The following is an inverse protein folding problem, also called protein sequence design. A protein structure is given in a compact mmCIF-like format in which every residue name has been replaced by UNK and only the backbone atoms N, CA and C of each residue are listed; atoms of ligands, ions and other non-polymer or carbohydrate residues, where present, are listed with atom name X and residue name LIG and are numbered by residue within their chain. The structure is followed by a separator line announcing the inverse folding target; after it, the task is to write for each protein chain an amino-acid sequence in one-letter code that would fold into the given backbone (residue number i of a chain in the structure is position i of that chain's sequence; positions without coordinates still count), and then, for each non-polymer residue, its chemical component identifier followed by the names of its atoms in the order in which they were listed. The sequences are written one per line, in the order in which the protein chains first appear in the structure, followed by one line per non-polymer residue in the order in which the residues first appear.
data_IF_949938393894
#
_entry.id   IF_949938393894
#
_cell.length_a   1.000
_cell.length_b   1.000
_cell.length_c   1.000
_cell.angle_alpha   90.00
_cell.angle_beta   90.00
_cell.angle_gamma   90.00
#
_symmetry.space_group_name_H-M   'P 1'
#
loop_
_entity.id
_entity.type
_entity.pdbx_description
1 polymer ?
#
# COMPACT_ATOMS: atom_id res chain seq x y z
N UNK A 1 -58.93 28.52 -56.38
CA UNK A 1 -58.12 28.83 -56.23
C UNK A 1 -57.78 29.17 -54.87
N UNK A 2 -56.49 27.94 -54.11
CA UNK A 2 -55.68 28.58 -53.25
C UNK A 2 -55.50 27.41 -52.49
N UNK A 3 -54.59 26.30 -53.14
CA UNK A 3 -53.26 25.52 -52.24
C UNK A 3 -52.64 26.01 -50.91
N UNK A 4 -52.66 26.01 -49.98
CA UNK A 4 -52.05 26.62 -48.62
C UNK A 4 -51.16 25.64 -48.70
N UNK A 5 -49.67 25.73 -48.89
CA UNK A 5 -48.97 25.21 -48.87
C UNK A 5 -48.22 25.20 -47.47
N UNK A 6 -48.30 24.72 -46.41
CA UNK A 6 -47.40 24.84 -45.19
C UNK A 6 -46.16 24.60 -45.65
N UNK A 7 -44.77 25.37 -45.08
CA UNK A 7 -43.64 25.35 -45.20
C UNK A 7 -43.21 24.94 -43.77
N UNK A 8 -43.20 23.73 -43.59
CA UNK A 8 -42.75 23.18 -41.92
C UNK A 8 -40.89 23.76 -41.72
N UNK A 9 -41.02 24.56 -41.10
CA UNK A 9 -39.89 24.37 -40.87
C UNK A 9 -38.60 23.82 -39.74
N UNK A 10 -38.34 22.88 -39.81
CA UNK A 10 -37.43 22.23 -38.79
C UNK A 10 -36.08 22.48 -38.68
N UNK A 11 -36.23 23.51 -37.04
CA UNK A 11 -35.44 23.70 -36.40
C UNK A 11 -33.99 23.20 -35.80
N UNK A 12 -33.45 22.41 -36.72
CA UNK A 12 -31.93 21.44 -36.02
C UNK A 12 -31.15 22.55 -35.21
N UNK A 13 -31.47 22.39 -33.68
CA UNK A 13 -30.90 22.78 -32.47
C UNK A 13 -29.19 21.46 -32.73
N UNK A 14 -28.25 23.01 -33.37
CA UNK A 14 -26.75 22.27 -32.90
C UNK A 14 -26.54 22.44 -31.50
N UNK A 15 -26.25 21.52 -30.88
CA UNK A 15 -25.92 21.79 -29.09
C UNK A 15 -24.66 21.61 -29.70
N UNK A 16 -23.75 22.49 -29.65
CA UNK A 16 -22.09 22.93 -29.33
C UNK A 16 -21.44 22.52 -28.33
N UNK A 17 -21.25 21.40 -28.19
CA UNK A 17 -20.73 21.35 -26.50
C UNK A 17 -19.20 21.23 -27.08
N UNK A 18 -18.65 22.90 -26.50
CA UNK A 18 -17.83 23.55 -26.16
C UNK A 18 -16.97 22.72 -25.10
N UNK A 19 -16.13 21.92 -25.97
CA UNK A 19 -15.24 21.23 -24.29
C UNK A 19 -14.21 21.51 -24.26
N UNK A 20 -14.12 22.54 -22.87
CA UNK A 20 -13.20 23.29 -22.62
C UNK A 20 -11.86 23.12 -22.48
N UNK A 21 -10.82 23.50 -23.15
CA UNK A 21 -9.61 22.93 -23.38
C UNK A 21 -8.50 22.55 -22.18
N UNK A 22 -8.21 21.50 -21.73
CA UNK A 22 -7.83 21.20 -20.18
C UNK A 22 -6.37 22.19 -20.79
N UNK A 23 -5.89 23.05 -19.39
CA UNK A 23 -4.66 24.16 -19.89
C UNK A 23 -3.50 22.91 -19.46
N UNK A 24 -2.40 23.31 -20.32
CA UNK A 24 -1.28 22.72 -19.99
C UNK A 24 0.09 23.22 -19.83
N UNK A 25 1.24 23.58 -19.05
CA UNK A 25 1.89 23.78 -18.84
C UNK A 25 2.76 25.06 -19.70
N UNK A 26 3.22 24.49 -20.90
CA UNK A 26 3.41 25.36 -22.14
C UNK A 26 2.34 26.75 -22.25
N UNK A 27 1.43 26.81 -21.70
CA UNK A 27 0.36 28.03 -21.81
C UNK A 27 0.74 28.79 -20.79
N UNK A 28 1.94 28.49 -19.88
CA UNK A 28 2.92 29.33 -18.73
C UNK A 28 2.47 29.26 -17.37
N UNK A 29 1.92 29.96 -16.45
CA UNK A 29 1.70 29.60 -15.05
C UNK A 29 0.08 30.20 -15.11
N UNK A 30 -0.66 29.16 -14.34
CA UNK A 30 -2.05 29.42 -14.12
C UNK A 30 -2.26 30.50 -12.50
N UNK A 31 -3.03 31.23 -13.22
CA UNK A 31 -3.31 31.78 -11.65
C UNK A 31 -3.92 31.11 -10.70
N UNK A 32 -3.25 31.39 -9.53
CA UNK A 32 -3.60 30.80 -8.14
C UNK A 32 -5.40 30.42 -8.07
N UNK A 33 -5.58 29.23 -7.86
CA UNK A 33 -7.08 28.84 -7.62
C UNK A 33 -7.18 28.01 -6.29
N UNK A 34 -8.57 28.99 -5.45
CA UNK A 34 -8.50 27.82 -4.28
C UNK A 34 -9.97 27.77 -4.08
N UNK A 35 -10.01 26.18 -3.86
CA UNK A 35 -11.50 25.80 -3.37
C UNK A 35 -12.11 26.31 -1.86
N UNK A 36 -13.05 26.90 -1.92
CA UNK A 36 -13.94 27.40 -0.71
C UNK A 36 -13.56 25.86 0.00
N UNK A 37 -13.45 25.68 1.29
CA UNK A 37 -13.64 24.62 2.01
C UNK A 37 -15.48 24.73 2.46
N UNK A 38 -15.60 23.18 2.28
CA UNK A 38 -17.11 22.90 2.41
C UNK A 38 -17.32 22.88 4.02
N UNK A 39 -18.04 23.09 4.32
CA UNK A 39 -18.50 23.24 6.08
C UNK A 39 -19.35 22.05 6.28
N UNK A 40 -20.02 21.17 5.22
CA UNK A 40 -20.69 20.26 5.72
C UNK A 40 -19.90 19.09 5.38
N UNK A 41 -19.11 18.93 5.22
CA UNK A 41 -17.89 18.19 5.06
C UNK A 41 -17.54 17.33 6.19
N UNK A 42 -17.71 16.20 6.91
CA UNK A 42 -17.22 15.58 8.03
C UNK A 42 -15.71 16.34 8.49
N UNK A 43 -15.36 16.59 9.71
CA UNK A 43 -13.90 16.97 10.18
C UNK A 43 -13.15 15.71 10.82
N UNK A 44 -12.03 15.01 10.31
CA UNK A 44 -11.54 13.93 10.72
C UNK A 44 -12.12 12.99 9.93
N UNK A 45 -11.13 11.72 9.80
CA UNK A 45 -11.32 10.49 10.03
C UNK A 45 -10.93 9.45 11.00
N UNK A 46 -11.97 8.81 10.89
CA UNK A 46 -11.83 7.51 12.47
C UNK A 46 -10.95 6.51 12.12
N UNK A 47 -9.81 6.50 12.90
CA UNK A 47 -8.86 5.00 12.40
C UNK A 47 -9.95 4.02 12.67
N UNK A 48 -9.51 2.83 11.74
CA UNK A 48 -9.76 1.69 11.46
C UNK A 48 -9.72 0.69 13.24
N UNK A 49 -10.78 -0.13 13.80
CA UNK A 49 -10.25 -0.36 14.75
C UNK A 49 -9.58 -1.61 14.59
N UNK A 50 -8.97 -2.41 15.55
CA UNK A 50 -8.14 -3.53 15.56
C UNK A 50 -8.62 -4.58 15.16
N UNK A 51 -10.16 -4.95 15.97
CA UNK A 51 -11.07 -5.86 15.36
C UNK A 51 -11.84 -5.73 13.59
N UNK A 52 -11.03 -5.20 13.27
CA UNK A 52 -12.03 -4.82 11.84
C UNK A 52 -11.50 -5.96 10.77
N UNK A 53 -12.35 -6.40 10.12
CA UNK A 53 -12.00 -7.74 9.29
C UNK A 53 -10.43 -7.23 7.96
N UNK A 54 -10.86 -5.94 7.44
CA UNK A 54 -9.87 -6.06 6.68
C UNK A 54 -8.27 -6.05 7.51
N UNK A 55 -7.58 -5.83 8.95
CA UNK A 55 -6.67 -5.43 9.68
C UNK A 55 -6.47 -6.83 10.18
N UNK A 56 -7.39 -8.06 10.53
CA UNK A 56 -7.35 -9.09 10.97
C UNK A 56 -6.15 -10.21 10.54
N UNK A 57 -5.89 -10.87 11.20
CA UNK A 57 -4.56 -11.57 10.66
C UNK A 57 -5.49 -12.86 9.87
N UNK A 58 -5.58 -13.55 8.47
CA UNK A 58 -6.10 -14.62 8.14
C UNK A 58 -5.79 -15.42 7.97
N UNK A 59 -3.74 -16.02 8.26
CA UNK A 59 -3.51 -16.78 7.60
C UNK A 59 -2.92 -17.65 9.34
N UNK A 60 -2.32 -18.84 9.55
CA UNK A 60 -2.14 -19.62 10.45
C UNK A 60 -0.54 -19.86 10.56
N UNK A 61 -0.46 -20.06 11.54
CA UNK A 61 0.82 -20.60 11.91
C UNK A 61 2.18 -19.75 11.08
N UNK A 62 3.20 -20.23 10.43
CA UNK A 62 4.49 -19.40 9.59
C UNK A 62 3.73 -19.41 8.44
N UNK A 63 2.53 -19.13 8.02
CA UNK A 63 2.02 -18.90 6.71
C UNK A 63 2.41 -17.15 5.94
N UNK A 64 2.54 -16.92 4.74
CA UNK A 64 2.95 -15.19 4.52
C UNK A 64 1.69 -14.40 4.86
N UNK A 65 1.69 -13.34 5.45
CA UNK A 65 0.81 -12.35 5.27
C UNK A 65 2.13 -11.19 4.72
N UNK A 66 1.07 -9.75 4.95
CA UNK A 66 1.68 -8.54 4.34
C UNK A 66 2.75 -8.95 3.21
N UNK A 67 1.56 -9.65 1.89
CA UNK A 67 3.31 -9.30 1.25
C UNK A 67 3.02 -8.18 0.52
N UNK A 68 4.41 -7.70 -0.15
CA UNK A 68 4.61 -6.59 -0.90
C UNK A 68 5.80 -6.74 -1.80
N UNK A 69 5.35 -6.05 -2.78
CA UNK A 69 6.73 -6.20 -3.90
C UNK A 69 6.86 -4.72 -3.78
N UNK A 70 8.02 -4.55 -4.08
CA UNK A 70 8.95 -3.21 -4.35
C UNK A 70 10.39 -3.62 -5.40
N UNK A 71 10.31 -1.98 -6.42
CA UNK A 71 11.46 -1.86 -7.37
C UNK A 71 12.63 -1.87 -6.63
N UNK A 72 13.86 -2.88 -7.51
CA UNK A 72 14.76 -2.46 -7.06
C UNK A 72 15.30 -1.31 -8.04
N UNK A 73 16.91 -1.36 -7.98
CA UNK A 73 17.52 -0.26 -9.29
C UNK A 73 17.51 -0.54 -10.12
N UNK A 74 17.58 -2.05 -10.63
CA UNK A 74 17.66 -2.57 -12.13
C UNK A 74 16.40 -2.99 -12.17
N UNK A 75 15.57 -3.18 -13.72
CA UNK A 75 14.35 -2.88 -14.36
C UNK A 75 14.33 -4.29 -14.30
N UNK A 76 15.27 -5.45 -14.22
CA UNK A 76 15.44 -6.73 -14.21
C UNK A 76 15.49 -7.75 -12.87
N UNK A 77 14.95 -6.56 -11.75
CA UNK A 77 15.04 -7.16 -10.07
C UNK A 77 13.61 -7.02 -9.63
N UNK A 78 13.32 -7.39 -8.90
CA UNK A 78 12.02 -7.04 -7.71
C UNK A 78 12.55 -7.74 -6.51
N UNK A 79 12.41 -6.73 -5.40
CA UNK A 79 12.05 -7.30 -4.67
C UNK A 79 10.64 -7.83 -3.71
N UNK A 80 10.81 -8.92 -2.93
CA UNK A 80 9.23 -10.03 -2.22
C UNK A 80 9.69 -9.84 -0.86
N UNK A 81 8.63 -8.91 -0.74
CA UNK A 81 8.63 -9.39 1.20
C UNK A 81 7.01 -9.80 2.02
N UNK A 82 7.61 -10.39 2.91
CA UNK A 82 6.51 -10.81 3.40
C UNK A 82 6.79 -10.67 4.90
N UNK A 83 5.67 -11.12 5.92
CA UNK A 83 5.60 -11.78 7.45
C UNK A 83 5.54 -12.63 7.82
N UNK A 84 6.01 -13.69 8.83
CA UNK A 84 5.43 -15.10 8.82
C UNK A 84 5.40 -14.67 10.48
N UNK A 85 4.76 -15.74 11.18
CA UNK A 85 4.28 -15.62 12.53
C UNK A 85 3.51 -14.23 12.83
N UNK A 86 3.51 -14.98 14.48
CA UNK A 86 2.37 -13.29 14.72
C UNK A 86 3.57 -12.72 15.89
N UNK A 87 3.14 -11.41 15.45
CA UNK A 87 4.04 -10.33 16.47
C UNK A 87 3.59 -10.49 17.66
N UNK A 88 3.97 -9.99 19.07
CA UNK A 88 3.69 -9.72 20.25
C UNK A 88 3.97 -8.87 20.74
N UNK A 89 2.74 -8.18 22.06
CA UNK A 89 2.99 -7.00 22.16
C UNK A 89 2.36 -7.12 24.01
N UNK A 90 3.19 -6.66 24.63
CA UNK A 90 2.74 -6.74 26.34
C UNK A 90 4.06 -6.08 26.87
N UNK A 91 4.26 -6.41 28.50
CA UNK A 91 5.39 -6.14 29.23
C UNK A 91 6.42 -7.07 28.64
N UNK A 92 6.65 -8.18 28.19
CA UNK A 92 7.31 -9.08 28.24
C UNK A 92 7.32 -9.65 26.74
N UNK A 93 8.00 -9.42 25.87
CA UNK A 93 7.92 -9.90 24.54
C UNK A 93 9.45 -10.93 24.47
N UNK A 94 9.19 -11.87 23.81
CA UNK A 94 9.98 -12.86 22.88
C UNK A 94 10.27 -12.75 21.90
N UNK A 95 11.87 -11.80 20.94
CA UNK A 95 11.71 -12.05 19.55
C UNK A 95 11.76 -13.32 19.15
N UNK A 96 11.01 -13.54 17.74
CA UNK A 96 10.92 -14.91 17.04
C UNK A 96 12.82 -14.79 16.50
N UNK A 97 13.50 -16.29 16.94
CA UNK A 97 14.51 -16.37 15.72
C UNK A 97 14.13 -16.12 14.18
N UNK A 98 14.67 -15.46 13.83
CA UNK A 98 14.47 -15.34 12.40
C UNK A 98 14.98 -16.19 11.22
N UNK A 99 15.71 -17.03 12.15
CA UNK A 99 16.62 -18.72 11.33
C UNK A 99 15.41 -19.61 10.98
N UNK A 100 14.81 -19.45 12.16
CA UNK A 100 13.23 -20.86 12.51
C UNK A 100 12.98 -20.76 10.91
N UNK A 101 12.18 -19.82 9.59
CA UNK A 101 11.67 -19.79 8.48
C UNK A 101 12.51 -19.03 7.65
N UNK A 102 12.53 -20.16 6.68
CA UNK A 102 13.41 -20.25 5.30
C UNK A 102 12.60 -18.71 4.58
N UNK A 103 13.40 -18.13 3.51
CA UNK A 103 13.29 -16.54 2.64
C UNK A 103 12.43 -17.56 1.62
N UNK A 104 11.90 -17.82 0.73
CA UNK A 104 11.55 -18.42 -0.23
C UNK A 104 10.81 -18.21 -1.43
N UNK A 105 11.60 -17.43 -2.78
CA UNK A 105 10.36 -17.14 -3.43
C UNK A 105 10.70 -18.14 -4.91
N UNK A 106 9.35 -18.83 -5.08
CA UNK A 106 9.22 -19.66 -6.57
C UNK A 106 8.43 -19.01 -7.80
N UNK A 107 9.00 -18.82 -8.54
CA UNK A 107 8.56 -18.44 -9.71
C UNK A 107 8.77 -18.78 -11.46
N UNK A 108 7.93 -18.18 -11.98
CA UNK A 108 7.92 -18.83 -13.10
C UNK A 108 6.52 -17.60 -14.41
N UNK A 109 6.82 -18.03 -15.29
CA UNK A 109 5.92 -17.12 -16.71
C UNK A 109 4.47 -17.88 -16.91
N UNK A 110 4.37 -19.14 -16.18
CA UNK A 110 3.52 -19.49 -16.46
C UNK A 110 2.67 -19.84 -15.37
N UNK A 111 1.27 -19.53 -14.90
CA UNK A 111 0.16 -19.96 -13.75
C UNK A 111 0.67 -21.69 -13.53
N UNK A 112 0.92 -22.07 -11.97
CA UNK A 112 1.27 -22.91 -11.69
C UNK A 112 2.22 -23.94 -11.92
N UNK A 113 3.48 -23.05 -12.33
CA UNK A 113 4.65 -23.52 -13.07
C UNK A 113 5.68 -22.77 -12.36
N UNK A 114 6.69 -23.63 -11.65
CA UNK A 114 7.33 -22.46 -11.08
C UNK A 114 8.90 -22.80 -11.77
N UNK A 115 9.64 -22.51 -12.22
CA UNK A 115 10.84 -22.89 -13.02
C UNK A 115 12.49 -22.46 -11.88
N UNK A 116 11.72 -21.30 -11.63
CA UNK A 116 12.49 -20.90 -10.97
C UNK A 116 12.56 -20.63 -9.42
N UNK A 117 13.82 -20.39 -8.46
CA UNK A 117 13.70 -20.36 -7.08
C UNK A 117 14.71 -19.16 -6.68
N UNK A 118 14.63 -18.37 -5.74
CA UNK A 118 15.38 -17.36 -4.83
C UNK A 118 15.34 -17.68 -3.51
N UNK A 119 16.43 -17.46 -2.88
CA UNK A 119 16.44 -17.45 -1.25
C UNK A 119 16.50 -15.87 -1.16
N UNK A 120 16.05 -15.58 0.06
CA UNK A 120 16.70 -14.10 0.78
C UNK A 120 16.83 -14.00 2.21
N UNK A 121 16.83 -12.93 2.57
CA UNK A 121 16.84 -12.93 4.34
C UNK A 121 15.74 -13.02 4.90
N UNK A 122 16.15 -13.24 6.15
CA UNK A 122 15.00 -12.92 7.49
C UNK A 122 15.64 -12.01 9.10
N UNK A 123 14.79 -10.93 9.20
CA UNK A 123 14.80 -9.97 10.26
C UNK A 123 13.57 -10.50 11.41
N UNK A 124 14.25 -9.67 12.39
CA UNK A 124 12.61 -9.33 13.34
C UNK A 124 13.20 -7.92 14.31
N UNK A 125 12.44 -7.24 14.07
CA UNK A 125 12.37 -5.98 14.97
C UNK A 125 11.89 -5.80 15.77
N UNK A 126 12.12 -5.17 17.42
CA UNK A 126 11.52 -4.59 18.53
C UNK A 126 11.35 -3.44 18.56
N UNK A 127 10.20 -2.78 19.21
CA UNK A 127 10.14 -1.46 19.76
C UNK A 127 9.93 -1.68 21.21
N UNK A 128 11.06 -1.23 21.97
CA UNK A 128 11.04 -1.73 23.38
C UNK A 128 10.96 0.12 24.42
N UNK A 129 10.44 -0.18 25.35
CA UNK A 129 10.30 1.09 26.29
C UNK A 129 10.70 0.68 27.80
N UNK A 130 11.80 1.67 28.26
CA UNK A 130 12.43 1.14 29.54
C UNK A 130 11.05 2.49 30.35
N UNK A 131 9.83 2.19 30.71
CA UNK A 131 9.19 2.68 31.10
C UNK A 131 8.48 1.80 31.86
N UNK A 132 8.12 2.25 33.02
CA UNK A 132 6.88 1.29 33.71
C UNK A 132 5.84 1.76 33.01
N UNK A 133 4.92 0.47 32.55
CA UNK A 133 3.34 0.42 32.12
C UNK A 133 3.56 0.37 31.06
N UNK A 134 4.62 0.79 30.02
CA UNK A 134 4.69 0.85 28.70
C UNK A 134 4.96 -0.21 27.85
N UNK A 135 4.13 -1.20 26.99
CA UNK A 135 3.93 -2.20 26.32
C UNK A 135 5.34 -2.37 25.26
N UNK A 136 5.94 -3.39 25.56
CA UNK A 136 7.02 -3.61 24.17
C UNK A 136 6.44 -4.34 23.52
N UNK A 137 6.78 -4.19 22.29
CA UNK A 137 6.38 -5.26 20.70
C UNK A 137 7.70 -5.61 20.36
N UNK A 138 7.83 -6.95 19.54
CA UNK A 138 8.61 -7.68 18.45
C UNK A 138 7.48 -8.32 17.55
N UNK A 139 8.34 -7.92 16.35
CA UNK A 139 7.17 -8.05 14.97
C UNK A 139 7.05 -10.09 15.23
N UNK A 140 6.32 -10.04 13.89
CA UNK A 140 6.67 -11.31 13.03
C UNK A 140 8.28 -11.18 12.49
N UNK A 141 8.35 -12.38 11.60
CA UNK A 141 9.92 -12.84 11.14
C UNK A 141 9.34 -12.25 9.63
N UNK A 142 10.40 -11.22 9.39
CA UNK A 142 10.07 -10.27 7.84
C UNK A 142 11.01 -10.68 7.39
N UNK A 143 10.66 -11.29 5.66
CA UNK A 143 11.37 -11.70 5.13
C UNK A 143 11.54 -10.77 3.70
N UNK A 144 12.65 -10.75 3.25
CA UNK A 144 13.18 -10.48 1.96
C UNK A 144 14.11 -10.76 1.15
N UNK A 145 13.38 -10.67 -0.45
CA UNK A 145 13.83 -11.87 -1.19
C UNK A 145 13.87 -10.85 -2.71
N UNK A 146 15.06 -10.66 -3.25
CA UNK A 146 15.45 -10.34 -4.19
C UNK A 146 15.25 -10.65 -5.31
N UNK A 147 14.43 -11.22 -6.25
CA UNK A 147 14.22 -11.87 -7.54
C UNK A 147 14.95 -11.33 -8.44
N UNK A 148 15.77 -11.52 -9.47
CA UNK A 148 16.53 -11.12 -10.23
C UNK A 148 16.63 -11.43 -11.38
N UNK A 149 17.02 -11.54 -12.73
CA UNK A 149 17.00 -11.44 -14.18
C UNK A 149 15.70 -11.57 -15.19
N UNK A 150 15.11 -10.73 -14.47
CA UNK A 150 13.30 -10.73 -15.23
C UNK A 150 14.16 -10.01 -16.23
N UNK A 151 12.90 -10.40 -17.40
CA UNK A 151 12.26 -10.41 -18.80
C UNK A 151 11.52 -8.90 -18.64
N UNK A 152 11.50 -8.08 -19.60
CA UNK A 152 10.51 -6.58 -18.86
C UNK A 152 9.66 -6.94 -19.79
N UNK A 153 8.87 -6.08 -19.81
CA UNK A 153 6.88 -5.83 -19.68
C UNK A 153 6.62 -7.52 -19.82
N UNK A 154 7.02 -8.26 -18.80
CA UNK A 154 6.76 -9.77 -18.79
C UNK A 154 6.16 -9.96 -17.21
N UNK A 155 4.67 -10.80 -17.50
CA UNK A 155 4.08 -11.09 -16.04
C UNK A 155 4.48 -12.57 -15.53
N UNK A 156 4.87 -12.32 -14.20
CA UNK A 156 5.43 -13.63 -13.36
C UNK A 156 4.80 -13.89 -12.18
N UNK A 157 4.24 -15.04 -11.96
CA UNK A 157 3.59 -16.41 -11.36
C UNK A 157 4.50 -16.33 -9.84
N UNK A 158 4.10 -16.13 -9.04
CA UNK A 158 5.15 -16.34 -8.25
C UNK A 158 4.19 -16.97 -6.46
N UNK A 159 5.03 -17.78 -5.71
CA UNK A 159 4.73 -17.87 -4.28
C UNK A 159 6.12 -17.78 -3.41
N UNK A 160 5.93 -17.03 -2.32
CA UNK A 160 6.94 -17.10 -1.17
C UNK A 160 6.12 -18.06 0.02
N UNK A 161 7.35 -18.08 0.78
CA UNK A 161 7.47 -18.81 2.30
C UNK A 161 8.14 -19.56 2.09
N UNK A 162 8.17 -20.85 3.04
CA UNK A 162 9.04 -21.65 3.00
C UNK A 162 8.27 -23.28 2.73
N UNK A 163 9.15 -23.89 2.13
CA UNK A 163 8.48 -24.92 1.76
C UNK A 163 8.63 -26.18 2.33
N UNK A 164 9.84 -26.30 3.40
CA UNK A 164 9.90 -26.96 4.50
C UNK A 164 9.22 -27.35 5.37
N UNK A 165 8.06 -26.10 6.02
CA UNK A 165 7.39 -26.14 6.50
C UNK A 165 5.72 -26.41 6.03
N UNK A 166 6.10 -26.49 4.43
CA UNK A 166 4.76 -26.46 4.12
C UNK A 166 3.99 -25.24 3.97
N UNK A 167 4.66 -24.13 4.58
CA UNK A 167 3.92 -22.99 4.69
C UNK A 167 3.79 -21.89 3.50
N UNK A 168 3.61 -21.87 2.16
CA UNK A 168 3.98 -21.25 1.04
C UNK A 168 2.22 -20.52 1.04
N UNK A 169 3.01 -18.68 0.27
CA UNK A 169 1.41 -18.47 -0.05
C UNK A 169 0.53 -18.99 -0.99
N UNK A 170 -0.67 -18.29 -1.08
CA UNK A 170 -0.92 -18.27 -2.60
C UNK A 170 -0.30 -17.95 -3.35
N UNK A 171 -0.74 -18.76 -4.68
CA UNK A 171 0.06 -17.72 -6.05
C UNK A 171 -0.75 -16.84 -6.58
N UNK A 172 0.52 -15.93 -6.48
CA UNK A 172 0.42 -14.24 -6.70
C UNK A 172 0.96 -13.98 -8.12
N UNK A 173 1.23 -12.94 -8.98
CA UNK A 173 1.54 -12.56 -9.95
C UNK A 173 1.76 -10.77 -10.02
N UNK A 174 2.54 -10.51 -10.91
CA UNK A 174 3.45 -8.98 -11.09
C UNK A 174 3.67 -8.49 -12.47
N UNK A 175 3.59 -7.80 -13.11
CA UNK A 175 4.24 -7.14 -14.79
C UNK A 175 5.32 -6.43 -14.03
N UNK A 176 6.47 -6.55 -14.42
CA UNK A 176 8.00 -5.61 -15.02
C UNK A 176 7.97 -5.08 -15.73
N UNK A 177 8.34 -3.76 -15.74
CA UNK A 177 8.38 -2.28 -16.29
C UNK A 177 9.16 -2.84 -17.37
N UNK A 178 8.64 -1.66 -18.61
CA UNK A 178 9.44 -2.07 -20.32
C UNK A 178 10.73 -1.02 -19.67
N UNK A 179 11.70 -1.55 -20.51
CA UNK A 179 13.32 -1.30 -20.34
C UNK A 179 12.93 0.54 -20.51
N UNK A 180 14.21 1.58 -19.89
CA UNK A 180 13.86 2.69 -19.92
C UNK A 180 14.23 3.06 -21.70
N UNK A 181 13.44 4.06 -22.26
CA UNK A 181 13.35 4.59 -23.29
C UNK A 181 12.42 5.96 -23.41
N UNK A 182 12.79 6.72 -24.52
CA UNK A 182 12.23 8.24 -24.70
C UNK A 182 10.43 8.00 -24.72
N UNK A 183 10.22 6.68 -25.27
CA UNK A 183 9.19 6.49 -25.50
C UNK A 183 8.13 5.29 -24.78
N UNK A 184 8.35 5.16 -23.99
CA UNK A 184 8.25 4.02 -22.77
C UNK A 184 8.27 4.16 -21.41
N UNK A 185 7.02 4.47 -20.67
CA UNK A 185 6.59 4.63 -19.74
C UNK A 185 5.60 3.82 -18.55
N UNK A 186 5.54 3.56 -17.86
CA UNK A 186 4.38 3.46 -17.24
C UNK A 186 3.14 3.68 -17.42
N UNK A 187 2.13 2.98 -17.57
CA UNK A 187 0.61 3.53 -17.88
C UNK A 187 0.22 4.91 -17.08
N UNK A 188 0.54 4.36 -15.66
CA UNK A 188 -0.33 5.17 -14.49
C UNK A 188 0.43 4.74 -13.22
N UNK A 189 1.17 6.24 -13.09
CA UNK A 189 1.35 5.96 -11.62
C UNK A 189 0.81 6.77 -10.58
N UNK A 190 0.22 5.83 -9.41
CA UNK A 190 -0.45 6.56 -8.92
C UNK A 190 0.55 7.12 -7.47
N UNK A 191 0.18 8.44 -6.86
CA UNK A 191 1.42 9.01 -5.87
C UNK A 191 0.04 9.48 -4.57
N UNK A 192 0.82 8.70 -4.01
CA UNK A 192 -0.13 9.23 -2.30
C UNK A 192 0.77 9.44 -1.32
N UNK A 193 0.35 10.02 -0.29
CA UNK A 193 1.24 10.12 1.01
C UNK A 193 0.13 10.13 2.39
N UNK A 194 0.93 10.53 3.53
CA UNK A 194 -0.04 10.56 4.56
C UNK A 194 -1.67 9.86 5.09
N UNK A 195 -1.18 8.37 4.07
CA UNK A 195 -2.36 7.20 4.11
C UNK A 195 -3.51 7.08 5.52
N UNK A 196 -2.55 6.62 6.93
CA UNK A 196 -2.87 5.91 7.58
C UNK A 196 -3.02 5.24 7.83
N UNK A 197 -4.24 4.63 8.65
CA UNK A 197 -5.12 3.79 8.74
C UNK A 197 -6.83 3.56 9.38
N UNK A 198 -7.29 4.86 8.18
CA UNK A 198 -8.87 5.09 8.34
C UNK A 198 -9.81 4.92 7.67
N UNK A 199 -11.32 4.96 8.12
CA UNK A 199 -12.13 5.07 6.98
C UNK A 199 -12.01 5.79 5.57
N UNK A 200 -11.16 6.77 5.37
CA UNK A 200 -10.62 7.41 4.46
C UNK A 200 -9.66 7.11 3.70
N UNK A 201 -8.96 6.42 4.24
CA UNK A 201 -7.98 5.49 4.01
C UNK A 201 -8.20 4.08 2.88
N UNK A 202 -9.09 3.89 3.94
CA UNK A 202 -9.73 3.10 2.59
C UNK A 202 -10.86 3.13 1.61
N UNK A 203 -11.05 4.39 1.47
CA UNK A 203 -12.09 5.22 -0.11
C UNK A 203 -10.74 5.36 -0.89
N UNK A 204 -9.72 5.69 -0.63
CA UNK A 204 -8.31 6.30 -1.41
C UNK A 204 -7.43 5.13 -1.47
N UNK A 205 -7.41 4.15 -1.25
CA UNK A 205 -7.21 2.46 -1.96
C UNK A 205 -8.11 2.23 -2.77
N UNK A 206 -9.10 2.37 -2.26
CA UNK A 206 -10.25 1.44 -3.22
C UNK A 206 -10.63 2.37 -4.84
N UNK A 207 -10.02 3.58 -4.68
CA UNK A 207 -9.80 4.92 -5.81
C UNK A 207 -8.71 4.37 -6.38
N UNK A 208 -7.94 4.02 -6.08
CA UNK A 208 -6.35 3.78 -6.27
C UNK A 208 -6.30 2.22 -6.94
N UNK A 209 -7.15 1.38 -6.80
CA UNK A 209 -7.34 0.16 -7.25
C UNK A 209 -8.29 0.35 -8.36
N UNK A 210 -9.10 1.00 -8.48
CA UNK A 210 -10.11 1.68 -9.52
C UNK A 210 -9.67 2.37 -11.07
N UNK A 211 -8.49 2.82 -10.19
CA UNK A 211 -7.37 3.68 -11.60
C UNK A 211 -6.71 2.29 -11.67
N UNK A 212 -6.06 0.83 -11.89
CA UNK A 212 -5.64 0.21 -12.03
C UNK A 212 -4.24 0.50 -12.61
N UNK A 213 -3.27 1.16 -11.21
CA UNK A 213 -1.96 1.75 -11.61
C UNK A 213 -0.90 0.83 -11.97
N UNK A 214 -0.07 1.23 -12.85
CA UNK A 214 1.34 0.07 -12.87
C UNK A 214 2.23 0.27 -11.54
N UNK A 215 2.21 1.48 -10.88
CA UNK A 215 2.79 1.87 -9.88
C UNK A 215 2.47 2.65 -8.81
N UNK A 216 2.43 2.28 -7.27
CA UNK A 216 2.29 3.38 -6.19
C UNK A 216 3.37 4.12 -5.92
N UNK A 217 3.95 5.27 -5.99
CA UNK A 217 4.83 6.02 -4.92
C UNK A 217 4.37 6.26 -3.93
N UNK A 218 4.37 6.11 -2.74
CA UNK A 218 4.22 6.46 -1.56
C UNK A 218 4.65 7.58 -0.59
N UNK A 219 4.72 8.02 -0.70
CA UNK A 219 5.29 9.56 0.27
C UNK A 219 5.12 9.85 1.55
N UNK A 220 6.26 9.64 2.65
CA UNK A 220 6.13 9.86 3.87
C UNK A 220 4.73 8.90 4.97
N UNK A 221 4.71 9.20 6.36
CA UNK A 221 3.50 9.02 6.77
C UNK A 221 2.94 7.81 6.57
N UNK A 222 3.12 6.92 6.91
CA UNK A 222 2.29 5.64 6.35
C UNK A 222 0.99 4.64 7.13
N UNK A 223 1.26 4.99 8.69
CA UNK A 223 0.78 4.13 9.26
C UNK A 223 -0.11 4.78 10.57
N UNK A 224 0.73 5.68 11.17
CA UNK A 224 0.50 6.72 12.06
C UNK A 224 0.30 5.80 13.71
N UNK A 225 1.37 5.28 13.80
CA UNK A 225 1.90 4.37 15.28
C UNK A 225 2.16 5.08 16.27
N UNK A 226 2.49 6.38 15.99
CA UNK A 226 3.26 7.43 16.79
C UNK A 226 2.18 8.35 16.78
N UNK A 227 0.75 8.14 16.42
CA UNK A 227 -0.58 8.60 17.25
C UNK A 227 -1.15 8.26 18.45
N UNK A 228 -0.66 6.64 19.13
CA UNK A 228 -1.17 5.80 19.98
C UNK A 228 0.05 5.99 21.34
N UNK A 229 -0.57 5.63 22.26
CA UNK A 229 -0.05 4.89 23.26
C UNK A 229 0.35 3.56 22.69
N UNK A 230 1.42 3.07 23.99
CA UNK A 230 2.16 1.72 23.80
C UNK A 230 0.74 -0.10 24.03
N UNK A 231 -0.18 0.67 25.16
CA UNK A 231 -1.26 -0.04 24.62
C UNK A 231 -2.69 -0.02 24.06
N UNK A 232 -2.46 0.72 22.93
CA UNK A 232 -3.31 1.09 21.80
C UNK A 232 -4.67 2.19 22.47
N UNK A 233 -5.53 1.64 22.37
CA UNK A 233 -6.58 2.66 22.44
C UNK A 233 -7.01 3.60 21.09
N UNK A 234 -7.70 4.75 22.06
CA UNK A 234 -7.52 5.65 20.65
C UNK A 234 -6.80 6.74 20.82
N UNK A 235 -6.23 6.61 19.18
CA UNK A 235 -5.57 7.03 18.59
C UNK A 235 -5.76 9.42 18.38
N UNK A 236 -4.75 9.80 19.11
CA UNK A 236 -4.59 11.22 19.28
C UNK A 236 -4.46 11.68 17.86
N UNK A 237 -5.18 12.88 17.20
CA UNK A 237 -5.11 13.68 16.25
C UNK A 237 -3.57 14.80 16.83
N UNK A 238 -3.49 14.72 18.13
CA UNK A 238 -1.97 15.64 18.41
C UNK A 238 -1.89 14.94 20.04
N UNK A 239 -0.64 14.31 19.75
CA UNK A 239 -0.11 13.38 20.17
C UNK A 239 0.47 14.11 21.69
N UNK A 240 0.47 15.20 21.53
CA UNK A 240 1.42 15.70 22.54
C UNK A 240 0.16 16.63 22.93
N UNK A 241 -1.13 16.99 22.56
CA UNK A 241 -1.71 17.90 23.45
C UNK A 241 -2.63 17.00 23.73
N UNK A 242 -3.14 15.55 23.73
CA UNK A 242 -3.64 14.58 24.38
C UNK A 242 -3.05 13.95 25.22
N UNK A 243 -1.95 13.75 25.32
CA UNK A 243 -0.63 13.24 26.21
C UNK A 243 0.69 13.43 26.67
N UNK A 244 0.46 14.61 26.74
CA UNK A 244 1.71 15.70 27.29
C UNK A 244 1.77 15.29 28.76
N UNK A 245 1.76 14.42 29.52
CA UNK A 245 2.42 13.77 30.77
C UNK A 245 3.49 12.57 29.95
N UNK A 246 3.11 11.61 28.78
CA UNK A 246 3.71 10.80 28.35
C UNK A 246 5.31 10.65 28.38
N UNK A 247 6.26 10.21 29.16
CA UNK A 247 7.36 9.84 29.47
C UNK A 247 8.33 9.97 28.41
N UNK A 248 7.74 9.33 27.22
CA UNK A 248 8.13 9.76 25.45
C UNK A 248 7.20 9.70 24.73
N UNK A 249 8.10 10.04 23.43
CA UNK A 249 6.76 9.70 21.96
C UNK A 249 6.46 8.55 21.79
N UNK A 250 5.56 7.28 22.56
CA UNK A 250 4.95 6.54 22.33
C UNK A 250 4.62 5.68 20.69
N UNK A 251 4.31 4.78 20.76
CA UNK A 251 4.07 3.99 19.53
C UNK A 251 3.47 2.75 19.75
N UNK A 252 2.06 2.52 18.73
CA UNK A 252 1.45 1.26 19.27
C UNK A 252 1.84 0.49 17.92
N UNK A 253 2.65 -0.31 17.74
CA UNK A 253 3.01 -0.94 16.75
C UNK A 253 1.94 -2.04 16.16
N UNK A 254 1.09 -2.71 16.21
CA UNK A 254 -0.35 -3.12 16.12
C UNK A 254 -0.52 -2.22 14.68
N UNK A 255 -0.95 -1.08 14.62
CA UNK A 255 -1.16 -0.34 13.41
C UNK A 255 -0.27 -0.50 12.37
N UNK A 256 1.28 -1.15 12.21
CA UNK A 256 1.94 -1.19 11.02
C UNK A 256 1.67 -3.07 10.43
N UNK A 257 1.27 -4.01 11.54
CA UNK A 257 0.72 -4.81 11.39
C UNK A 257 -0.63 -4.89 10.07
N UNK A 258 -1.53 -4.15 10.87
CA UNK A 258 -2.82 -3.84 10.61
C UNK A 258 -2.74 -3.40 9.15
N UNK A 259 -1.39 -2.04 9.21
CA UNK A 259 -1.97 -1.60 7.63
C UNK A 259 -1.40 -2.03 6.47
N UNK A 260 -0.54 -3.19 7.01
CA UNK A 260 0.33 -4.18 5.85
C UNK A 260 -0.84 -5.12 5.49
N UNK A 261 -1.69 -5.60 6.56
CA UNK A 261 -2.70 -6.30 5.86
C UNK A 261 -3.96 -5.66 4.71
N UNK A 262 -4.35 -4.48 5.33
CA UNK A 262 -5.49 -4.06 4.92
C UNK A 262 -4.68 -3.49 3.37
N UNK A 263 -3.64 -3.42 3.39
CA UNK A 263 -2.62 -2.73 2.31
C UNK A 263 -2.30 -3.83 0.83
N UNK A 264 -2.26 -5.03 2.13
CA UNK A 264 -1.79 -6.68 0.94
C UNK A 264 -2.81 -6.53 -0.62
N UNK A 265 -3.94 -6.29 -0.78
CA UNK A 265 -4.57 -5.78 -1.94
C UNK A 265 -3.99 -5.37 -3.37
N UNK A 266 -3.20 -4.30 -3.06
CA UNK A 266 -2.59 -3.74 -3.50
C UNK A 266 -1.12 -3.84 -3.11
N UNK A 267 -0.32 -4.03 -2.40
CA UNK A 267 0.87 -4.36 -2.17
C UNK A 267 1.30 -5.63 -2.79
N UNK A 268 0.37 -6.54 -2.56
CA UNK A 268 0.63 -7.58 -3.76
C UNK A 268 0.90 -7.59 -5.24
N UNK A 269 0.20 -7.11 -5.75
CA UNK A 269 -0.25 -7.22 -7.06
C UNK A 269 0.16 -5.87 -7.72
N UNK A 270 0.57 -4.79 -7.07
CA UNK A 270 1.38 -3.97 -7.68
C UNK A 270 2.87 -3.64 -6.89
N UNK A 271 3.50 -2.66 -7.93
CA UNK A 271 4.79 -2.37 -7.48
C UNK A 271 4.97 -1.56 -6.91
N UNK A 272 5.21 -0.97 -5.73
CA UNK A 272 5.46 -0.41 -4.60
C UNK A 272 6.79 0.49 -4.51
N UNK A 273 7.00 1.42 -3.95
CA UNK A 273 7.86 2.55 -4.01
C UNK A 273 7.68 3.49 -2.66
N UNK A 274 8.23 2.91 -1.57
CA UNK A 274 8.11 4.03 -0.36
C UNK A 274 9.27 4.90 0.03
N UNK A 275 9.08 6.04 -0.28
CA UNK A 275 9.69 7.41 0.01
C UNK A 275 9.81 7.62 1.58
N UNK A 276 10.90 7.15 2.33
CA UNK A 276 10.32 7.85 3.39
C UNK A 276 11.24 9.21 3.53
N UNK A 277 10.08 10.44 3.50
CA UNK A 277 10.92 11.67 4.02
C UNK A 277 11.09 11.74 5.72
N UNK A 278 12.55 11.92 5.58
CA UNK A 278 13.01 12.23 6.56
C UNK A 278 12.43 13.57 7.53
#
# INVERSE_FOLDING_TARGET
MKKICSALWLQFFVVIIVAKRIPTTLDGPFKPLTHRFDPLLHKGSDDLPMDHSRLKRNVTSFFPEQIALALSTSSSSMWISWITGEAQIGLNVTPHDPKTVASEVWYGKESGKYTMKQNGVSVVYSQLYPFEGLWNYTSGIIHHVKIDGLEPETKYYYKCGDSSLVAMSDELAFETFPLPAPNKYPRRIAVVGDLGLTSNTTTTIDHLIMNDPSMILMVGDLTYANQYLTTGGKGASCYSCQFPDAPIRETFQPRWDGWGRCEVRVDASYTIHRVFVK
#
